data_IF_227106861484
#
_entry.id   IF_227106861484
#
_cell.length_a   1.000
_cell.length_b   1.000
_cell.length_c   1.000
_cell.angle_alpha   90.00
_cell.angle_beta   90.00
_cell.angle_gamma   90.00
#
_symmetry.space_group_name_H-M   'P 1'
#
loop_
_entity.id
_entity.type
_entity.pdbx_description
1 polymer ?
#
# COMPACT_ATOMS: atom_id res chain seq x y z
N UNK A 1 6.53 -5.99 23.34
CA UNK A 1 6.65 -7.31 23.38
C UNK A 1 6.14 -8.23 22.68
N UNK A 2 6.80 -9.22 21.66
CA UNK A 2 6.31 -10.57 21.13
C UNK A 2 4.53 -10.48 22.12
N UNK A 3 3.79 -11.00 21.72
CA UNK A 3 2.82 -11.84 22.55
C UNK A 3 2.06 -12.93 21.56
N UNK A 4 2.77 -14.41 21.97
CA UNK A 4 2.57 -15.51 21.14
C UNK A 4 0.63 -15.52 21.13
N UNK A 5 -0.22 -15.58 20.00
CA UNK A 5 -1.30 -15.90 19.87
C UNK A 5 -1.61 -17.35 19.13
N UNK A 6 -2.54 -17.79 19.43
CA UNK A 6 -3.06 -19.19 18.85
C UNK A 6 -4.00 -18.58 17.96
N UNK A 7 -3.98 -19.19 16.66
CA UNK A 7 -5.51 -18.38 15.88
C UNK A 7 -5.95 -19.85 14.81
N UNK A 8 -6.76 -20.13 14.95
CA UNK A 8 -7.71 -21.31 14.16
C UNK A 8 -7.95 -21.06 12.24
N UNK A 9 -7.47 -21.43 11.46
CA UNK A 9 -7.11 -21.34 9.97
C UNK A 9 -8.11 -22.37 9.59
N UNK A 10 -8.66 -22.20 8.74
CA UNK A 10 -9.14 -23.13 8.04
C UNK A 10 -8.37 -24.23 6.50
N UNK A 11 -8.85 -25.01 6.34
CA UNK A 11 -7.95 -25.99 5.29
C UNK A 11 -7.00 -25.00 4.57
N UNK A 12 -8.29 -24.41 4.11
CA UNK A 12 -7.60 -23.80 3.06
C UNK A 12 -6.14 -22.84 2.89
N UNK A 13 -6.02 -22.33 3.94
CA UNK A 13 -5.03 -21.20 4.70
C UNK A 13 -4.17 -21.97 5.49
N UNK A 14 -4.51 -23.27 5.65
CA UNK A 14 -3.77 -24.33 6.55
C UNK A 14 -2.31 -25.48 4.94
N UNK A 15 -3.40 -25.53 3.81
CA UNK A 15 -2.64 -26.06 2.82
C UNK A 15 -1.89 -24.98 2.02
N UNK A 16 -1.97 -23.49 1.89
CA UNK A 16 -1.50 -22.58 1.09
C UNK A 16 -0.30 -22.49 2.27
N UNK A 17 0.07 -22.13 3.62
CA UNK A 17 0.69 -22.21 4.61
C UNK A 17 1.73 -23.32 4.18
N UNK A 18 1.38 -24.73 4.28
CA UNK A 18 2.09 -25.41 4.14
C UNK A 18 3.15 -25.77 2.44
N UNK A 19 2.13 -25.29 1.55
CA UNK A 19 2.61 -25.33 0.63
C UNK A 19 4.20 -23.83 0.58
N UNK A 20 4.10 -23.02 1.25
CA UNK A 20 4.95 -21.85 1.55
C UNK A 20 5.76 -22.24 2.12
N UNK A 21 5.75 -23.41 3.31
CA UNK A 21 7.07 -23.96 3.63
C UNK A 21 7.96 -25.00 2.90
N UNK A 22 6.79 -25.82 2.29
CA UNK A 22 7.45 -26.76 1.50
C UNK A 22 8.28 -26.82 0.01
N UNK A 23 8.33 -25.23 -0.14
CA UNK A 23 9.23 -24.88 -1.23
C UNK A 23 9.92 -23.96 -0.62
N UNK A 24 10.44 -24.00 0.35
CA UNK A 24 11.59 -23.29 1.08
C UNK A 24 11.49 -22.39 1.63
N UNK A 25 10.76 -21.48 0.95
CA UNK A 25 10.45 -19.77 0.86
C UNK A 25 10.55 -19.26 2.36
N UNK A 26 9.72 -19.73 3.16
CA UNK A 26 9.70 -19.99 4.71
C UNK A 26 10.23 -21.06 5.58
N UNK A 27 10.33 -20.97 7.14
CA UNK A 27 11.04 -21.58 7.97
C UNK A 27 9.56 -22.26 8.58
N UNK A 28 8.77 -21.33 8.98
CA UNK A 28 7.23 -21.66 9.86
C UNK A 28 6.08 -21.15 9.22
N UNK A 29 5.62 -21.61 9.85
CA UNK A 29 3.74 -20.90 9.66
C UNK A 29 3.87 -19.63 10.15
N UNK A 30 3.77 -18.78 11.50
CA UNK A 30 4.35 -17.82 11.95
C UNK A 30 5.15 -16.66 11.08
N UNK A 31 5.85 -17.20 9.84
CA UNK A 31 6.83 -16.49 9.40
C UNK A 31 6.25 -16.14 8.08
N UNK A 32 5.26 -17.19 7.61
CA UNK A 32 4.50 -16.71 6.72
C UNK A 32 3.26 -15.81 6.97
N UNK A 33 2.98 -16.29 8.11
CA UNK A 33 1.69 -14.99 8.85
C UNK A 33 1.89 -13.80 8.91
N UNK A 34 3.53 -13.61 9.93
CA UNK A 34 4.27 -12.25 9.40
C UNK A 34 4.87 -11.35 8.33
N UNK A 35 5.19 -12.35 7.48
CA UNK A 35 4.98 -12.04 5.50
C UNK A 35 3.72 -11.33 5.65
N UNK A 36 2.68 -12.12 5.73
CA UNK A 36 1.20 -11.43 4.85
C UNK A 36 0.80 -10.49 5.60
N UNK A 37 0.97 -10.57 6.87
CA UNK A 37 0.53 -9.05 7.62
C UNK A 37 1.10 -7.86 7.76
N UNK A 38 3.02 -7.89 7.38
CA UNK A 38 2.91 -6.66 7.30
C UNK A 38 3.11 -6.30 5.83
N UNK A 39 2.51 -7.03 4.71
CA UNK A 39 1.68 -6.73 3.08
C UNK A 39 0.47 -6.10 3.65
N UNK A 40 0.02 -6.64 4.19
CA UNK A 40 -1.49 -5.96 5.09
C UNK A 40 -1.18 -5.05 5.25
N UNK A 41 -0.64 -4.33 6.24
CA UNK A 41 -0.14 -3.29 7.41
C UNK A 41 0.30 -2.09 5.51
N UNK A 42 0.99 -2.28 5.06
CA UNK A 42 1.59 -1.26 3.59
C UNK A 42 0.58 -0.97 2.92
N UNK A 43 -0.49 -2.04 2.51
CA UNK A 43 -1.61 -1.62 1.72
C UNK A 43 -2.17 -0.91 2.40
N UNK A 44 -2.60 -1.25 3.53
CA UNK A 44 -3.43 -0.80 4.29
C UNK A 44 -3.02 1.16 4.53
N UNK A 45 -2.14 1.56 4.77
CA UNK A 45 -0.94 2.16 4.95
C UNK A 45 -1.59 2.70 3.70
N UNK A 46 -0.75 2.70 2.64
CA UNK A 46 -1.07 3.43 1.04
C UNK A 46 -2.17 3.85 0.67
N UNK A 47 -3.44 2.80 0.62
CA UNK A 47 -5.05 3.33 0.99
C UNK A 47 -5.27 4.25 1.55
N UNK A 48 -4.49 4.20 2.67
CA UNK A 48 -5.33 5.95 3.75
C UNK A 48 -4.61 6.59 3.04
N UNK A 49 -3.49 6.84 3.49
CA UNK A 49 -2.40 7.92 2.09
C UNK A 49 -3.35 8.46 0.95
N UNK A 50 -3.56 7.21 0.28
CA UNK A 50 -4.55 8.05 -1.05
C UNK A 50 -5.58 8.77 -0.37
N UNK A 51 -6.27 7.80 0.24
CA UNK A 51 -8.13 8.68 0.74
C UNK A 51 -7.45 10.00 1.03
N UNK A 52 -6.64 10.48 2.34
CA UNK A 52 -6.58 11.45 2.76
C UNK A 52 -6.10 12.62 1.49
N UNK A 53 -5.22 12.28 0.88
CA UNK A 53 -5.02 12.82 -0.50
C UNK A 53 -5.67 13.48 -1.20
N UNK A 54 -6.69 12.19 -1.74
CA UNK A 54 -8.18 12.23 -2.53
C UNK A 54 -8.78 13.44 -1.87
N UNK A 55 -9.20 13.26 -0.15
CA UNK A 55 -10.10 14.03 0.41
C UNK A 55 -9.40 15.67 0.32
N UNK A 56 -8.17 15.77 -0.06
CA UNK A 56 -7.70 17.18 0.40
C UNK A 56 -7.96 17.65 -1.50
N UNK A 57 -7.73 16.76 -2.18
CA UNK A 57 -7.99 16.92 -3.45
C UNK A 57 -9.77 17.77 -4.00
N UNK A 58 -10.23 16.89 -3.48
CA UNK A 58 -12.19 17.41 -3.46
C UNK A 58 -12.23 18.70 -2.80
N UNK A 59 -11.36 19.16 -1.17
CA UNK A 59 -11.80 20.43 -0.56
C UNK A 59 -11.03 20.98 -1.30
N UNK A 60 -9.67 21.01 -2.42
CA UNK A 60 -9.02 22.20 -3.26
C UNK A 60 -10.01 22.60 -4.06
N UNK A 61 -11.33 22.57 -4.79
CA UNK A 61 -12.02 22.64 -5.37
C UNK A 61 -11.87 21.98 -6.89
N UNK A 62 -12.31 22.60 -7.76
CA UNK A 62 -12.72 22.07 -8.92
C UNK A 62 -11.40 23.09 -10.08
N UNK A 63 -10.50 23.04 -10.45
CA UNK A 63 -10.11 24.18 -11.95
C UNK A 63 -11.25 23.66 -12.85
N UNK A 64 -12.10 24.52 -13.46
CA UNK A 64 -13.04 25.05 -13.86
C UNK A 64 -12.77 24.86 -15.35
N UNK A 65 -11.24 25.92 -15.51
CA UNK A 65 -10.74 26.58 -16.67
C UNK A 65 -9.11 25.81 -17.09
N UNK A 66 -9.27 24.57 -16.39
CA UNK A 66 -7.75 24.06 -16.47
C UNK A 66 -7.14 24.09 -18.44
N UNK A 67 -6.19 25.32 -18.69
CA UNK A 67 -5.35 24.98 -20.00
C UNK A 67 -3.80 24.13 -19.52
N UNK A 68 -3.89 23.11 -20.57
CA UNK A 68 -2.56 21.85 -20.14
C UNK A 68 -1.55 22.75 -20.71
N UNK A 69 -1.58 23.51 -21.78
CA UNK A 69 -0.48 24.56 -22.78
C UNK A 69 -0.15 25.44 -21.65
N UNK A 70 -0.69 26.07 -20.95
CA UNK A 70 -0.60 27.35 -19.84
C UNK A 70 0.42 27.12 -19.02
N UNK A 71 -0.32 25.77 -18.24
CA UNK A 71 0.21 25.10 -17.22
C UNK A 71 1.35 24.99 -17.58
N UNK A 72 1.85 23.96 -18.74
CA UNK A 72 3.28 23.28 -18.49
C UNK A 72 4.45 24.59 -18.98
N UNK A 73 3.74 25.52 -20.16
CA UNK A 73 4.50 27.22 -19.92
C UNK A 73 4.70 27.53 -18.61
N UNK A 74 4.34 27.23 -17.88
CA UNK A 74 4.26 27.95 -16.44
C UNK A 74 5.22 26.79 -15.44
N UNK A 75 4.97 25.89 -15.98
CA UNK A 75 6.05 24.79 -15.09
C UNK A 75 7.72 25.21 -15.73
N UNK A 76 7.31 25.20 -17.05
CA UNK A 76 8.93 25.64 -17.89
C UNK A 76 9.43 26.75 -16.90
N UNK A 77 8.72 27.97 -17.20
CA UNK A 77 9.16 28.78 -16.62
C UNK A 77 9.32 29.01 -14.92
N UNK A 78 9.08 28.56 -14.61
CA UNK A 78 8.86 28.41 -12.70
C UNK A 78 10.46 27.57 -12.55
N UNK A 79 10.76 26.41 -13.44
CA UNK A 79 11.67 25.75 -13.08
C UNK A 79 12.71 25.84 -14.18
N UNK A 80 12.77 26.66 -14.89
CA UNK A 80 13.68 26.82 -15.95
C UNK A 80 15.01 27.62 -15.36
N UNK A 81 15.71 27.64 -14.02
CA UNK A 81 16.56 28.18 -13.65
C UNK A 81 17.43 27.26 -12.61
N UNK A 82 17.37 26.43 -12.76
CA UNK A 82 17.63 25.07 -11.64
C UNK A 82 18.71 24.33 -12.56
#
# INVERSE_FOLDING_TARGET
MAKNTSILLGDYFGSFINQQIKSGKFSSASEVVRAALRMFEHEETKKNELIKELKKGEKSGFAESFNREEFRADLHRKYAAE
#
